data_IF_097019441564
#
_entry.id   IF_097019441564
#
_cell.length_a   1.000
_cell.length_b   1.000
_cell.length_c   1.000
_cell.angle_alpha   90.00
_cell.angle_beta   90.00
_cell.angle_gamma   90.00
#
_symmetry.space_group_name_H-M   'P 1'
#
loop_
_entity.id
_entity.type
_entity.pdbx_description
1 polymer ?
#
# COMPACT_ATOMS: atom_id res chain seq x y z
N UNK A 1 1.26 1.64 -21.61
CA UNK A 1 0.73 2.70 -20.60
C UNK A 1 1.10 2.31 -19.20
N UNK A 2 2.36 3.47 -18.72
CA UNK A 2 2.88 3.63 -17.99
C UNK A 2 2.46 3.71 -16.55
N UNK A 3 2.73 1.97 -16.31
CA UNK A 3 2.31 1.66 -14.45
C UNK A 3 2.72 2.02 -13.34
N UNK A 4 3.57 2.67 -13.65
CA UNK A 4 4.28 4.07 -12.76
C UNK A 4 3.34 5.57 -12.37
N UNK A 5 2.65 5.56 -13.09
CA UNK A 5 1.75 6.95 -13.21
C UNK A 5 0.54 6.35 -12.85
N UNK A 6 0.05 5.15 -12.96
CA UNK A 6 -1.39 4.42 -12.16
C UNK A 6 -1.27 5.01 -10.28
N UNK A 7 0.14 4.59 -10.12
CA UNK A 7 0.24 3.76 -8.89
C UNK A 7 0.62 5.37 -8.21
N UNK A 8 1.53 6.43 -8.69
CA UNK A 8 1.93 7.70 -8.49
C UNK A 8 -0.05 8.69 -8.34
N UNK A 9 -1.00 8.10 -9.19
CA UNK A 9 -2.12 8.66 -9.20
C UNK A 9 -2.88 8.46 -7.87
N UNK A 10 -2.86 7.10 -7.64
CA UNK A 10 -3.73 6.44 -6.56
C UNK A 10 -3.23 7.19 -4.70
N UNK A 11 -1.83 7.05 -5.02
CA UNK A 11 -0.43 7.48 -3.88
C UNK A 11 -1.15 8.97 -3.79
N UNK A 12 -1.55 9.76 -5.10
CA UNK A 12 -1.36 11.69 -4.74
C UNK A 12 -2.86 11.49 -4.64
N UNK A 13 -3.94 10.74 -4.86
CA UNK A 13 -4.91 10.72 -3.93
C UNK A 13 -5.38 10.10 -2.68
N UNK A 14 -4.82 9.51 -2.39
CA UNK A 14 -4.94 8.94 -1.17
C UNK A 14 -3.91 10.51 -0.02
N UNK A 15 -3.07 10.92 -0.88
CA UNK A 15 -2.49 11.91 0.08
C UNK A 15 -3.35 13.01 -0.19
N UNK A 16 -4.00 13.31 -0.98
CA UNK A 16 -4.62 14.49 -0.92
C UNK A 16 -6.31 14.19 -0.16
N UNK A 17 -6.57 12.98 0.30
CA UNK A 17 -7.41 12.51 1.08
C UNK A 17 -7.10 12.61 2.17
N UNK A 18 -5.64 12.50 2.50
CA UNK A 18 -5.24 12.69 3.95
C UNK A 18 -4.89 14.21 4.28
N UNK A 19 -4.98 14.80 3.44
CA UNK A 19 -4.16 16.21 3.36
C UNK A 19 -5.72 16.95 3.18
N UNK A 20 -6.61 16.59 2.34
CA UNK A 20 -8.39 17.02 2.94
C UNK A 20 -8.93 16.83 4.32
N UNK A 21 -8.45 15.71 4.95
CA UNK A 21 -9.26 15.02 6.49
C UNK A 21 -8.27 16.19 7.39
N UNK A 22 -6.97 16.90 7.33
CA UNK A 22 -6.09 17.17 7.81
C UNK A 22 -6.75 19.04 7.81
N UNK A 23 -7.29 19.37 7.02
CA UNK A 23 -7.60 21.07 6.60
C UNK A 23 -9.05 21.13 6.81
N UNK A 24 -10.13 20.04 6.57
CA UNK A 24 -11.29 20.11 7.18
C UNK A 24 -11.74 20.11 8.94
N UNK A 25 -10.68 19.48 9.23
CA UNK A 25 -10.83 18.86 10.79
C UNK A 25 -9.53 19.68 11.45
N UNK A 26 -10.00 20.07 12.45
CA UNK A 26 -8.51 20.17 13.52
C UNK A 26 -7.26 19.08 14.00
N UNK A 27 -7.14 18.15 12.95
CA UNK A 27 -6.25 17.22 13.02
C UNK A 27 -5.04 17.80 13.57
N UNK A 28 -4.03 17.42 13.73
CA UNK A 28 -2.39 17.68 13.52
C UNK A 28 -2.02 17.43 12.76
N UNK A 29 -0.93 17.66 12.24
CA UNK A 29 0.33 17.82 11.40
C UNK A 29 0.61 16.48 11.84
N UNK A 30 0.32 15.49 11.51
CA UNK A 30 1.01 14.03 11.65
C UNK A 30 2.02 13.67 10.42
N UNK A 31 3.23 13.25 10.98
CA UNK A 31 4.39 12.67 9.97
C UNK A 31 4.07 11.37 9.78
N UNK A 32 3.50 10.81 8.82
CA UNK A 32 3.62 9.38 7.62
C UNK A 32 4.25 8.72 8.56
N UNK A 33 5.54 8.51 8.73
CA UNK A 33 5.97 7.42 9.46
C UNK A 33 5.83 7.53 11.48
N UNK A 34 5.17 8.13 11.72
CA UNK A 34 4.87 8.56 13.16
C UNK A 34 3.23 8.07 13.07
N UNK A 35 2.43 7.66 11.91
CA UNK A 35 1.32 6.98 11.63
C UNK A 35 1.52 5.74 11.28
N UNK A 36 2.69 5.73 10.63
CA UNK A 36 2.80 3.73 10.56
C UNK A 36 3.21 3.31 12.22
N UNK A 37 4.00 3.91 12.34
CA UNK A 37 4.56 3.73 13.97
C UNK A 37 3.51 2.97 15.14
N UNK A 38 2.43 4.04 15.03
CA UNK A 38 1.28 3.80 16.10
C UNK A 38 0.32 2.92 15.40
N UNK A 39 0.26 2.50 14.25
CA UNK A 39 -0.56 1.24 13.67
C UNK A 39 -0.06 0.40 13.85
N UNK A 40 1.43 0.34 13.80
CA UNK A 40 2.25 -1.25 13.95
C UNK A 40 2.27 -0.95 15.59
N UNK A 41 2.21 -0.26 16.32
CA UNK A 41 1.75 -0.56 17.65
C UNK A 41 0.29 -1.01 18.05
N UNK A 42 -0.88 -0.69 17.38
CA UNK A 42 -1.73 -1.65 17.56
C UNK A 42 -1.29 -2.65 17.14
N UNK A 43 -1.22 -3.38 15.76
CA UNK A 43 -1.67 -4.72 15.00
C UNK A 43 -0.40 -5.61 14.44
N UNK A 44 0.91 -4.85 15.26
CA UNK A 44 2.06 -5.53 15.37
C UNK A 44 2.51 -5.96 14.13
N UNK A 45 2.25 -5.06 12.56
CA UNK A 45 2.95 -5.91 11.32
C UNK A 45 3.75 -5.57 11.08
N UNK A 46 4.45 -4.90 11.93
CA UNK A 46 6.15 -4.82 11.14
C UNK A 46 7.21 -6.05 12.25
N UNK A 47 6.19 -6.67 12.69
CA UNK A 47 6.79 -7.82 13.61
C UNK A 47 7.34 -9.29 12.36
N UNK A 48 6.05 -9.10 11.58
CA UNK A 48 6.02 -10.30 9.76
C UNK A 48 7.25 -10.30 9.05
N UNK A 49 7.94 -8.43 8.89
CA UNK A 49 9.33 -8.41 8.54
C UNK A 49 10.33 -8.99 9.14
N UNK A 50 10.48 -10.05 9.22
CA UNK A 50 11.87 -11.45 9.79
C UNK A 50 12.87 -11.13 8.81
N UNK A 51 14.04 -11.14 9.71
CA UNK A 51 15.55 -11.58 9.42
C UNK A 51 15.60 -12.89 8.30
N UNK A 52 15.85 -12.51 6.74
CA UNK A 52 16.35 -13.64 6.10
C UNK A 52 17.18 -14.88 6.31
N UNK A 53 17.75 -14.38 7.62
CA UNK A 53 18.99 -15.99 8.08
C UNK A 53 17.99 -16.47 9.69
N UNK A 54 18.00 -15.37 10.12
CA UNK A 54 17.56 -15.61 11.75
C UNK A 54 16.08 -15.97 11.70
N UNK A 55 15.40 -15.36 10.96
CA UNK A 55 13.77 -14.91 11.30
C UNK A 55 13.62 -13.95 12.56
N UNK A 56 14.32 -13.38 13.12
CA UNK A 56 13.93 -12.37 14.04
C UNK A 56 13.28 -11.27 13.60
N UNK A 57 12.70 -10.72 14.18
CA UNK A 57 12.03 -9.67 14.14
C UNK A 57 12.38 -8.44 13.79
N UNK A 58 12.37 -7.18 13.09
CA UNK A 58 13.23 -6.08 12.68
C UNK A 58 13.63 -5.21 14.32
N UNK A 59 15.11 -5.28 14.48
CA UNK A 59 15.96 -4.35 16.20
C UNK A 59 15.37 -2.89 15.76
N UNK A 60 15.33 -2.26 14.96
CA UNK A 60 14.63 -1.02 14.36
C UNK A 60 13.84 -0.98 13.88
N UNK A 61 12.82 -1.17 14.48
CA UNK A 61 11.33 -0.52 13.86
C UNK A 61 11.11 0.62 13.09
N UNK A 62 11.65 1.40 13.53
CA UNK A 62 11.39 3.15 12.61
C UNK A 62 12.46 2.79 11.50
N UNK A 63 13.94 2.17 11.27
CA UNK A 63 14.52 2.33 10.47
C UNK A 63 13.48 1.30 9.18
N UNK A 64 12.88 0.26 9.64
CA UNK A 64 11.75 -0.78 8.61
C UNK A 64 11.26 -0.30 8.34
N UNK A 65 9.91 0.64 9.00
CA UNK A 65 8.96 1.42 8.39
C UNK A 65 9.29 2.58 7.59
N UNK A 66 10.41 3.14 7.67
CA UNK A 66 11.12 4.34 7.14
C UNK A 66 11.47 3.79 5.35
N UNK A 67 12.12 2.18 5.61
CA UNK A 67 12.12 1.24 4.06
C UNK A 67 11.13 0.95 3.67
N UNK A 68 10.06 0.48 4.64
CA UNK A 68 8.80 0.13 3.31
C UNK A 68 8.26 1.62 3.02
N UNK A 69 7.77 2.56 3.72
CA UNK A 69 7.89 4.02 3.08
C UNK A 69 8.48 4.18 2.09
N UNK A 70 10.25 4.11 1.51
CA UNK A 70 10.83 4.35 1.04
C UNK A 70 10.07 3.82 -0.60
N UNK A 71 10.01 2.25 -0.59
CA UNK A 71 9.83 1.60 -1.16
C UNK A 71 8.22 1.87 -1.91
N UNK A 72 6.87 2.07 -1.14
CA UNK A 72 6.37 2.65 -1.04
C UNK A 72 5.94 3.68 -2.25
N UNK A 73 6.75 4.71 -1.60
CA UNK A 73 6.99 6.41 -2.48
C UNK A 73 7.83 6.44 -3.29
N UNK A 74 8.44 5.28 -3.91
CA UNK A 74 9.92 5.06 -4.76
C UNK A 74 10.77 6.61 -4.60
N UNK A 75 10.77 6.75 -3.22
CA UNK A 75 11.58 7.84 -3.13
C UNK A 75 13.30 7.09 -2.91
N UNK A 76 13.28 5.99 -2.12
CA UNK A 76 14.48 5.24 -1.95
C UNK A 76 15.22 5.47 -0.91
N UNK A 77 16.35 5.10 -0.41
CA UNK A 77 16.82 5.08 1.26
C UNK A 77 17.20 6.53 1.74
N UNK A 78 18.15 7.27 0.78
CA UNK A 78 19.18 8.22 0.71
C UNK A 78 17.70 9.39 0.83
N UNK A 79 16.86 9.42 -0.02
CA UNK A 79 16.08 10.56 0.25
C UNK A 79 15.17 10.27 1.18
N UNK A 80 14.46 9.09 1.25
CA UNK A 80 13.55 8.87 3.03
C UNK A 80 14.30 8.89 4.27
N UNK A 81 15.84 9.21 3.80
CA UNK A 81 16.22 9.17 5.33
C UNK A 81 16.46 11.46 5.61
N UNK A 82 16.35 11.58 4.27
CA UNK A 82 16.85 12.97 4.32
C UNK A 82 15.34 13.24 5.01
N UNK A 83 14.30 12.92 4.96
CA UNK A 83 12.88 12.91 5.53
C UNK A 83 12.63 12.69 6.77
N UNK A 84 13.66 11.69 7.76
CA UNK A 84 13.00 11.06 8.54
C UNK A 84 14.16 11.21 9.81
N UNK A 85 13.47 12.00 10.68
CA UNK A 85 14.85 12.13 11.86
C UNK A 85 15.31 10.85 12.45
N UNK A 86 16.19 10.79 12.26
CA UNK A 86 17.38 9.74 13.43
C UNK A 86 17.30 8.95 12.35
N UNK A 87 17.00 8.68 11.15
CA UNK A 87 17.29 7.20 10.83
C UNK A 87 18.12 7.31 9.25
N UNK A 88 19.33 6.79 9.13
CA UNK A 88 20.00 7.10 8.21
C UNK A 88 19.51 6.26 6.99
N UNK A 89 20.47 6.31 5.90
CA UNK A 89 20.08 6.01 4.64
C UNK A 89 21.07 4.34 4.85
N UNK A 90 21.81 3.92 5.68
CA UNK A 90 22.06 2.92 5.60
C UNK A 90 21.24 1.60 6.10
N UNK A 91 21.15 2.57 7.74
CA UNK A 91 20.28 1.43 8.16
C UNK A 91 18.77 0.94 7.55
N UNK A 92 18.14 2.06 6.36
CA UNK A 92 17.38 2.01 5.72
C UNK A 92 17.55 0.59 4.93
N UNK A 93 18.70 0.93 4.17
CA UNK A 93 19.04 -0.16 3.30
C UNK A 93 19.17 -1.56 3.73
N UNK A 94 19.89 -1.52 4.78
CA UNK A 94 19.94 -2.52 5.53
C UNK A 94 18.35 -3.59 5.72
N UNK A 95 17.81 -2.71 6.42
CA UNK A 95 16.26 -3.54 6.82
C UNK A 95 15.75 -3.80 5.48
N UNK A 96 15.87 -3.46 4.55
CA UNK A 96 15.12 -3.51 3.08
C UNK A 96 16.14 -4.55 2.45
N UNK A 97 17.51 -4.91 2.58
CA UNK A 97 17.96 -6.20 2.12
C UNK A 97 17.58 -7.12 2.68
N UNK A 98 17.71 -7.28 4.26
CA UNK A 98 17.44 -8.61 5.11
C UNK A 98 16.41 -8.68 5.28
N UNK A 99 15.19 -7.64 5.19
CA UNK A 99 13.73 -8.06 6.06
C UNK A 99 12.62 -7.85 5.03
N UNK A 100 12.84 -6.97 3.91
CA UNK A 100 11.69 -7.14 3.12
C UNK A 100 11.52 -7.82 1.73
N UNK A 101 10.79 -8.99 1.79
CA UNK A 101 11.02 -9.78 0.80
C UNK A 101 9.41 -9.80 0.81
N UNK A 102 8.88 -10.52 -0.82
CA UNK A 102 7.55 -10.49 -1.21
C UNK A 102 6.71 -11.07 -0.17
N UNK A 103 7.50 -12.44 0.48
CA UNK A 103 6.92 -13.00 1.34
C UNK A 103 6.35 -12.37 2.67
N UNK A 104 7.52 -11.72 3.56
CA UNK A 104 6.93 -10.84 4.52
C UNK A 104 6.16 -9.27 4.20
N UNK A 105 6.00 -8.89 3.13
CA UNK A 105 5.31 -7.89 2.65
C UNK A 105 3.95 -8.41 2.34
N UNK A 106 3.67 -9.38 1.55
CA UNK A 106 2.08 -10.29 1.48
C UNK A 106 1.69 -10.88 3.65
N UNK A 107 2.71 -11.10 4.32
CA UNK A 107 2.05 -11.36 5.63
C UNK A 107 1.91 -9.66 6.28
N UNK A 108 2.56 -9.29 5.76
CA UNK A 108 2.23 -7.96 6.69
C UNK A 108 1.06 -7.14 6.49
N UNK A 109 0.82 -7.26 4.73
CA UNK A 109 -0.75 -6.97 4.43
C UNK A 109 -1.86 -7.25 4.64
N UNK A 110 -1.32 -8.97 4.70
CA UNK A 110 -2.88 -9.74 5.10
C UNK A 110 -2.93 -9.16 6.63
N UNK A 111 -1.99 -9.03 7.34
CA UNK A 111 -1.92 -8.57 9.06
C UNK A 111 -2.80 -7.40 8.78
N UNK A 112 -2.67 -6.37 8.26
CA UNK A 112 -3.64 -5.15 8.27
C UNK A 112 -5.14 -5.32 7.61
N UNK A 113 -5.32 -6.09 7.01
CA UNK A 113 -6.10 -6.73 6.06
C UNK A 113 -6.75 -7.38 7.08
N UNK A 114 -6.97 -8.10 7.85
CA UNK A 114 -7.42 -8.54 8.93
C UNK A 114 -7.70 -7.85 9.91
N UNK A 115 -6.89 -7.01 10.57
CA UNK A 115 -6.95 -5.89 11.38
C UNK A 115 -8.16 -5.11 10.70
N UNK A 116 -8.44 -4.79 9.67
CA UNK A 116 -9.36 -3.85 8.82
C UNK A 116 -10.85 -4.45 8.62
N UNK A 117 -10.86 -5.46 8.58
CA UNK A 117 -11.86 -6.52 8.24
C UNK A 117 -12.56 -6.66 9.82
N UNK A 118 -11.95 -7.03 10.88
CA UNK A 118 -12.32 -6.85 12.38
C UNK A 118 -12.72 -5.47 12.85
N UNK A 119 -12.75 -4.56 12.48
CA UNK A 119 -13.23 -3.56 12.77
C UNK A 119 -14.50 -3.40 12.98
N UNK A 120 -14.97 -2.72 13.78
CA UNK A 120 -16.43 -2.61 13.65
C UNK A 120 -17.77 -1.92 12.49
N UNK A 121 -16.67 -1.42 11.91
CA UNK A 121 -17.42 -0.56 10.81
C UNK A 121 -17.36 -0.74 9.68
N UNK A 122 -16.22 -1.57 9.55
CA UNK A 122 -16.02 -2.64 7.93
C UNK A 122 -17.48 -3.23 7.67
N UNK A 123 -18.33 -3.35 8.53
CA UNK A 123 -19.58 -4.32 8.08
C UNK A 123 -20.41 -3.14 7.27
N UNK A 124 -20.16 -1.96 7.55
CA UNK A 124 -21.11 -1.26 6.96
C UNK A 124 -20.76 -1.15 5.35
N UNK A 125 -19.87 -1.42 4.84
CA UNK A 125 -19.00 -1.74 3.49
C UNK A 125 -19.29 -2.73 2.95
N UNK A 126 -19.65 -4.16 3.69
CA UNK A 126 -20.09 -5.20 3.18
C UNK A 126 -19.48 -6.54 3.98
N UNK A 127 -19.16 -7.79 3.63
CA UNK A 127 -18.87 -9.23 4.00
C UNK A 127 -17.31 -9.40 3.57
N UNK A 128 -16.67 -8.68 3.20
CA UNK A 128 -15.43 -8.15 2.65
C UNK A 128 -14.72 -9.26 1.84
N UNK A 129 -16.01 -9.96 1.34
CA UNK A 129 -15.87 -10.66 -0.17
C UNK A 129 -16.16 -10.25 -1.41
N UNK A 130 -15.61 -8.78 -1.91
CA UNK A 130 -15.77 -8.48 -3.25
C UNK A 130 -15.15 -7.01 -2.59
N UNK A 131 -13.84 -7.15 -3.78
CA UNK A 131 -13.14 -5.72 -3.85
C UNK A 131 -13.07 -5.33 -4.55
N UNK A 132 -13.30 -3.48 -4.73
CA UNK A 132 -13.54 -2.91 -5.84
C UNK A 132 -12.08 -2.30 -6.69
N UNK A 133 -11.27 -3.55 -6.45
CA UNK A 133 -9.65 -3.26 -7.12
C UNK A 133 -9.90 -3.97 -8.57
N UNK A 134 -10.60 -4.24 -9.14
CA UNK A 134 -10.37 -5.01 -10.38
C UNK A 134 -11.20 -3.62 -11.23
N UNK A 135 -10.17 -3.31 -11.86
CA UNK A 135 -10.19 -2.03 -12.97
C UNK A 135 -11.97 -2.23 -13.45
N UNK A 136 -12.20 -1.06 -14.20
CA UNK A 136 -13.50 -0.95 -14.60
C UNK A 136 -13.24 -1.55 -16.20
N UNK A 137 -14.90 -2.39 -16.52
CA UNK A 137 -14.67 -2.98 -17.74
C UNK A 137 -15.81 -2.33 -18.62
N UNK A 138 -14.63 -1.84 -19.38
CA UNK A 138 -15.78 -1.14 -20.35
C UNK A 138 -16.73 -1.88 -21.19
N UNK A 139 -17.45 -2.22 -21.78
CA UNK A 139 -18.05 -2.82 -23.18
C UNK A 139 -17.87 -2.44 -23.99
N UNK A 140 -16.89 -2.91 -24.95
CA UNK A 140 -16.84 -1.98 -26.65
C UNK A 140 -17.69 -1.93 -26.94
N UNK A 141 -18.11 -0.64 -28.06
CA UNK A 141 -19.55 -0.78 -28.70
C UNK A 141 -18.63 -1.44 -29.95
N UNK A 142 -20.18 -1.42 -30.95
CA UNK A 142 -19.96 -2.63 -31.83
C UNK A 142 -18.81 -2.24 -32.58
N UNK A 143 -18.51 -0.68 -33.23
CA UNK A 143 -17.46 -0.48 -33.89
C UNK A 143 -16.11 -0.36 -33.19
N UNK A 144 -16.04 -0.83 -32.25
CA UNK A 144 -14.70 -1.24 -31.89
C UNK A 144 -14.49 -2.64 -31.16
N UNK A 145 -15.89 -3.22 -31.26
CA UNK A 145 -16.21 -4.65 -30.76
C UNK A 145 -14.44 -5.76 -31.77
N UNK A 146 -14.33 -5.42 -32.68
CA UNK A 146 -13.13 -6.28 -33.20
C UNK A 146 -11.43 -5.52 -32.73
N UNK A 147 -11.43 -4.74 -31.74
CA UNK A 147 -10.52 -4.22 -31.21
C UNK A 147 -10.45 -4.11 -29.34
N UNK A 148 -11.58 -5.04 -29.35
CA UNK A 148 -12.18 -5.12 -27.70
C UNK A 148 -11.30 -6.77 -27.24
N UNK A 149 -10.91 -7.06 -26.03
CA UNK A 149 -10.43 -8.20 -25.73
C UNK A 149 -11.91 -8.81 -25.40
N UNK A 150 -12.01 -10.46 -24.82
CA UNK A 150 -13.11 -10.88 -24.52
C UNK A 150 -12.47 -11.61 -23.55
N UNK A 151 -13.48 -10.57 -21.97
CA UNK A 151 -12.86 -10.93 -20.59
C UNK A 151 -13.59 -11.96 -20.15
N UNK A 152 -13.87 -13.36 -20.67
CA UNK A 152 -15.11 -14.45 -19.47
C UNK A 152 -15.31 -14.38 -18.04
N UNK A 153 -14.70 -13.30 -17.26
CA UNK A 153 -15.04 -13.09 -15.91
C UNK A 153 -16.39 -12.01 -16.23
N UNK A 154 -16.35 -11.22 -17.48
CA UNK A 154 -17.34 -9.88 -17.34
C UNK A 154 -18.50 -10.36 -18.59
N UNK A 155 -18.27 -11.88 -18.57
CA UNK A 155 -18.98 -11.90 -20.18
C UNK A 155 -18.37 -12.49 -21.48
N UNK A 156 -19.18 -13.26 -22.61
CA UNK A 156 -18.88 -12.94 -24.00
C UNK A 156 -18.66 -11.67 -24.39
N UNK A 157 -19.08 -10.61 -24.29
CA UNK A 157 -19.15 -9.21 -24.93
C UNK A 157 -17.44 -8.40 -25.11
N UNK A 158 -17.02 -8.55 -26.21
CA UNK A 158 -15.87 -7.90 -25.94
C UNK A 158 -15.56 -6.68 -25.23
N UNK A 159 -14.40 -6.33 -24.65
CA UNK A 159 -14.31 -4.51 -24.17
C UNK A 159 -12.84 -4.48 -23.62
N UNK A 160 -12.54 -3.62 -22.64
CA UNK A 160 -11.06 -3.13 -22.29
C UNK A 160 -11.17 -2.79 -20.74
N UNK A 161 -10.70 -3.43 -19.78
CA UNK A 161 -10.72 -3.55 -18.31
C UNK A 161 -9.81 -1.99 -18.39
N UNK A 162 -9.85 -0.99 -17.51
CA UNK A 162 -9.02 -0.11 -17.30
C UNK A 162 -9.10 0.14 -16.01
N UNK A 163 -7.32 0.33 -15.25
CA UNK A 163 -7.17 -0.20 -14.29
C UNK A 163 -6.98 1.42 -14.09
#
# INVERSE_FOLDING_TARGET
MDCRASTAKALRMFLDTITALQSANDYPLVEVPDLLREVHEWIGFADFFTHVRTGDTPKNVSAMLAGVLADATNLGPKRMAVASKGISAHQIGWMRTYHARSETYRTAQACIADAHTQHPYSRLWGNGTTSSSDGQFFRASDRAAKRGDINLHYGSEPGSKIL
#
